data_IF_334662191150
#
_entry.id   IF_334662191150
#
_cell.length_a   1.000
_cell.length_b   1.000
_cell.length_c   1.000
_cell.angle_alpha   90.00
_cell.angle_beta   90.00
_cell.angle_gamma   90.00
#
_symmetry.space_group_name_H-M   'P 1'
#
loop_
_entity.id
_entity.type
_entity.pdbx_description
1 polymer ?
#
# COMPACT_ATOMS: atom_id res chain seq x y z
N UNK A 1 48.10 -32.36 -3.67
CA UNK A 1 47.81 -31.08 -3.12
C UNK A 1 46.58 -31.21 -2.32
N UNK A 2 47.16 -30.85 -1.09
CA UNK A 2 45.98 -30.74 -0.23
C UNK A 2 45.12 -28.92 0.07
N UNK A 3 43.66 -29.64 0.19
CA UNK A 3 42.63 -28.46 0.32
C UNK A 3 42.74 -28.60 1.97
N UNK A 4 43.86 -27.15 2.08
CA UNK A 4 43.64 -26.44 3.55
C UNK A 4 42.22 -26.37 3.75
N UNK A 5 41.59 -26.79 5.02
CA UNK A 5 40.52 -26.55 5.53
C UNK A 5 41.01 -25.07 5.67
N UNK A 6 39.90 -23.77 5.26
CA UNK A 6 40.06 -22.60 5.95
C UNK A 6 39.71 -22.37 7.24
N UNK A 7 40.31 -22.46 8.47
CA UNK A 7 40.18 -22.39 9.58
C UNK A 7 38.98 -21.10 10.07
N UNK A 8 37.99 -21.48 10.04
CA UNK A 8 36.78 -19.60 10.60
C UNK A 8 37.55 -19.48 11.44
N UNK A 9 38.40 -18.84 11.57
CA UNK A 9 38.72 -18.04 12.75
C UNK A 9 37.67 -17.58 13.73
N UNK A 10 37.27 -17.76 14.80
CA UNK A 10 36.44 -16.76 15.73
C UNK A 10 36.31 -15.71 16.07
N UNK A 11 36.15 -14.78 15.50
CA UNK A 11 36.12 -13.22 15.20
C UNK A 11 35.53 -12.80 16.77
N UNK A 12 36.65 -12.00 17.16
CA UNK A 12 36.16 -11.05 18.20
C UNK A 12 35.29 -10.26 18.29
N UNK A 13 33.58 -10.38 18.89
CA UNK A 13 32.94 -9.12 19.24
C UNK A 13 32.91 -8.00 19.91
N UNK A 14 33.39 -7.10 19.29
CA UNK A 14 33.55 -5.58 19.83
C UNK A 14 32.35 -4.77 20.16
N UNK A 15 30.95 -4.87 20.04
CA UNK A 15 30.05 -4.40 20.33
C UNK A 15 28.62 -5.02 19.04
N UNK A 16 27.77 -3.96 19.19
CA UNK A 16 26.54 -4.35 18.66
C UNK A 16 26.07 -3.03 17.34
N UNK A 17 25.14 -3.11 16.55
CA UNK A 17 24.32 -2.67 16.03
C UNK A 17 22.70 -2.89 15.61
N UNK A 18 21.95 -1.74 15.48
CA UNK A 18 20.80 -2.04 15.64
C UNK A 18 20.03 -0.74 14.62
N UNK A 19 19.46 -1.42 13.32
CA UNK A 19 18.55 -1.11 12.69
C UNK A 19 17.16 -0.89 12.45
N UNK A 20 16.45 -0.19 12.85
CA UNK A 20 14.87 -0.05 12.79
C UNK A 20 14.30 0.48 11.51
N UNK A 21 13.21 0.59 10.77
CA UNK A 21 12.57 0.79 10.46
C UNK A 21 10.72 0.49 10.78
N UNK A 22 9.60 1.82 10.67
CA UNK A 22 8.96 1.58 10.78
C UNK A 22 8.11 0.51 9.71
N UNK A 23 7.11 -0.26 9.97
CA UNK A 23 6.36 -0.57 9.21
C UNK A 23 4.88 -0.38 10.08
N UNK A 24 3.42 -0.36 8.55
CA UNK A 24 2.10 -0.13 8.81
C UNK A 24 1.99 -1.04 9.86
N UNK A 25 0.64 -0.79 10.77
CA UNK A 25 0.00 -0.63 11.80
C UNK A 25 0.98 -0.87 12.67
N UNK A 26 1.79 0.06 13.07
CA UNK A 26 2.45 0.40 14.74
C UNK A 26 3.84 -0.84 14.33
N UNK A 27 3.72 -1.72 13.27
CA UNK A 27 4.52 -2.54 13.73
C UNK A 27 6.14 -2.10 13.00
N UNK A 28 6.88 -2.78 13.69
CA UNK A 28 8.47 -2.27 13.28
C UNK A 28 9.20 -3.74 12.84
N UNK A 29 10.17 -3.15 11.74
CA UNK A 29 11.02 -3.54 11.44
C UNK A 29 12.25 -3.61 11.99
N UNK A 30 13.13 -4.65 12.60
CA UNK A 30 14.71 -4.47 12.87
C UNK A 30 15.32 -5.60 12.58
N UNK A 31 16.63 -4.76 12.72
CA UNK A 31 17.98 -5.94 12.56
C UNK A 31 18.89 -5.82 12.87
N UNK A 32 19.48 -6.60 13.59
CA UNK A 32 20.56 -6.13 14.76
C UNK A 32 21.97 -6.97 14.48
N UNK A 33 23.22 -7.04 14.77
CA UNK A 33 24.23 -7.48 14.02
C UNK A 33 25.80 -7.12 15.17
N UNK A 34 26.50 -8.05 15.08
CA UNK A 34 27.33 -7.58 15.84
C UNK A 34 28.82 -7.37 15.00
N UNK A 35 29.75 -6.16 15.99
CA UNK A 35 30.63 -5.55 15.56
C UNK A 35 31.71 -6.39 15.59
N UNK A 36 32.80 -6.66 14.80
CA UNK A 36 33.70 -7.70 15.11
C UNK A 36 35.45 -7.04 15.22
N UNK A 37 36.00 -7.44 15.79
CA UNK A 37 37.23 -6.29 16.13
C UNK A 37 38.27 -7.04 14.47
N UNK A 38 38.84 -5.42 14.23
CA UNK A 38 39.67 -5.63 12.99
C UNK A 38 38.66 -5.37 12.03
N UNK A 39 37.65 -5.83 12.03
CA UNK A 39 36.48 -5.40 10.61
C UNK A 39 36.61 -3.77 10.31
N UNK A 40 37.26 -3.61 9.00
CA UNK A 40 37.27 -1.81 8.65
C UNK A 40 35.79 -1.72 8.11
N UNK A 41 35.99 -0.53 8.50
CA UNK A 41 34.66 0.19 8.21
C UNK A 41 34.26 0.22 6.75
N UNK A 42 34.35 0.20 5.47
CA UNK A 42 34.02 -0.02 4.73
C UNK A 42 32.87 -1.47 4.51
N UNK A 43 33.77 -2.75 4.72
CA UNK A 43 32.67 -3.50 5.28
C UNK A 43 31.83 -3.73 5.92
N UNK A 44 31.63 -2.96 7.39
CA UNK A 44 30.67 -2.74 7.91
C UNK A 44 29.52 -1.92 7.15
N UNK A 45 30.10 -0.95 6.41
CA UNK A 45 28.63 0.26 6.06
C UNK A 45 28.14 -0.63 4.88
N UNK A 46 29.35 -1.81 4.38
CA UNK A 46 27.75 -2.33 2.96
C UNK A 46 27.43 -3.53 3.78
N UNK A 47 27.83 -4.39 4.94
CA UNK A 47 26.84 -4.88 5.56
C UNK A 47 25.51 -4.05 6.10
N UNK A 48 25.75 -3.07 6.35
CA UNK A 48 24.63 -2.40 7.12
C UNK A 48 24.01 -1.74 5.78
N UNK A 49 24.19 -1.37 4.78
CA UNK A 49 23.60 -0.75 3.58
C UNK A 49 22.59 -1.86 3.13
N UNK A 50 23.22 -3.37 3.06
CA UNK A 50 22.48 -4.59 3.08
C UNK A 50 21.72 -4.92 3.44
N UNK A 51 21.95 -4.68 4.96
CA UNK A 51 20.60 -5.03 5.54
C UNK A 51 19.49 -3.64 5.70
N UNK A 52 19.86 -2.28 5.32
CA UNK A 52 18.88 -1.59 5.18
C UNK A 52 17.60 -1.70 3.87
N UNK A 53 18.59 -2.04 2.79
CA UNK A 53 18.09 -2.19 1.14
C UNK A 53 17.11 -3.85 1.85
N UNK A 54 17.18 -4.73 2.88
CA UNK A 54 16.43 -5.78 2.98
C UNK A 54 15.21 -5.30 3.70
N UNK A 55 15.57 -4.39 4.64
CA UNK A 55 14.83 -4.21 5.41
C UNK A 55 13.56 -2.77 4.79
N UNK A 56 14.26 -2.51 3.86
CA UNK A 56 13.50 -1.66 3.10
C UNK A 56 12.61 -2.23 1.82
N UNK A 57 12.98 -3.26 1.92
CA UNK A 57 12.07 -4.27 0.87
C UNK A 57 11.00 -5.01 1.88
N UNK A 58 11.41 -5.42 2.51
CA UNK A 58 10.24 -6.05 3.78
C UNK A 58 9.11 -4.67 4.02
N UNK A 59 9.34 -3.52 4.03
CA UNK A 59 8.39 -2.31 4.66
C UNK A 59 7.73 -2.03 3.54
N UNK A 60 8.52 -2.04 2.29
CA UNK A 60 7.39 -2.62 0.81
C UNK A 60 6.04 -3.79 0.92
N UNK A 61 6.99 -4.70 0.93
CA UNK A 61 6.08 -5.99 1.45
C UNK A 61 4.89 -6.03 2.20
N UNK A 62 5.14 -5.03 2.75
CA UNK A 62 4.13 -5.14 4.58
C UNK A 62 2.78 -3.72 4.02
N UNK A 63 3.38 -3.07 3.32
CA UNK A 63 2.52 -2.20 2.89
C UNK A 63 1.41 -2.16 1.68
N UNK A 64 1.44 -3.42 0.84
CA UNK A 64 1.11 -4.31 -0.23
C UNK A 64 -0.24 -4.61 0.24
N UNK A 65 -0.48 -5.46 1.28
CA UNK A 65 -1.73 -6.35 1.85
C UNK A 65 -2.40 -4.93 2.71
N UNK A 66 -2.22 -4.12 3.54
CA UNK A 66 -2.72 -2.75 3.76
C UNK A 66 -3.37 -1.98 2.38
N UNK A 67 -3.30 -1.49 1.50
CA UNK A 67 -3.09 -1.07 0.39
C UNK A 67 -4.52 -2.01 -0.47
N UNK A 68 -4.20 -3.61 -0.70
CA UNK A 68 -5.26 -4.13 -1.25
C UNK A 68 -6.59 -4.12 -0.47
N UNK A 69 -6.01 -3.82 0.97
CA UNK A 69 -7.62 -3.59 1.50
C UNK A 69 -8.55 -2.44 1.55
N UNK A 70 -7.34 -1.59 1.31
CA UNK A 70 -7.95 -0.15 1.23
C UNK A 70 -8.67 0.04 -0.30
N UNK A 71 -7.90 -1.04 -1.36
CA UNK A 71 -8.58 -0.93 -2.54
C UNK A 71 -9.99 -1.90 -2.66
N UNK A 72 -10.11 -2.81 -2.11
CA UNK A 72 -11.31 -3.34 -1.77
C UNK A 72 -12.22 -2.32 -1.22
N UNK A 73 -12.08 -1.82 -0.48
CA UNK A 73 -13.35 -1.15 0.38
C UNK A 73 -13.24 0.57 -0.50
N UNK A 74 -12.33 0.83 -1.42
CA UNK A 74 -12.99 1.83 -2.63
C UNK A 74 -13.53 1.27 -3.85
N UNK A 75 -13.61 -0.17 -4.03
CA UNK A 75 -13.96 -0.55 -5.38
C UNK A 75 -15.16 -1.00 -4.80
N UNK A 76 -15.92 -0.98 -3.46
CA UNK A 76 -17.18 -1.30 -2.72
C UNK A 76 -17.82 0.01 -2.65
N UNK A 77 -17.22 1.30 -2.49
CA UNK A 77 -17.59 1.91 -2.13
C UNK A 77 -18.14 2.98 -3.81
N UNK A 78 -17.12 2.38 -4.79
CA UNK A 78 -17.30 2.77 -6.04
C UNK A 78 -18.75 2.21 -6.39
N UNK A 79 -18.98 0.92 -6.22
CA UNK A 79 -19.59 0.29 -6.88
C UNK A 79 -21.19 0.59 -5.84
N UNK A 80 -21.26 0.94 -5.01
CA UNK A 80 -22.21 1.05 -4.08
C UNK A 80 -23.17 3.01 -4.73
N UNK A 81 -21.93 3.20 -4.53
CA UNK A 81 -22.58 4.78 -5.60
C UNK A 81 -23.23 4.58 -7.05
N UNK A 82 -21.94 4.02 -7.54
CA UNK A 82 -22.70 3.84 -9.10
C UNK A 82 -24.33 3.22 -8.95
N UNK A 83 -24.41 2.23 -8.56
CA UNK A 83 -25.67 1.49 -8.24
C UNK A 83 -26.96 2.55 -7.62
N UNK A 84 -26.20 3.52 -6.92
CA UNK A 84 -27.70 4.51 -6.27
C UNK A 84 -27.74 5.54 -7.29
N UNK A 85 -26.58 6.02 -8.23
CA UNK A 85 -26.47 7.11 -9.05
C UNK A 85 -27.76 6.22 -10.52
N UNK A 86 -26.88 5.38 -10.78
CA UNK A 86 -28.08 4.65 -11.70
C UNK A 86 -29.05 4.44 -10.97
N UNK A 87 -29.65 3.73 -10.32
CA UNK A 87 -31.31 4.01 -9.89
C UNK A 87 -32.06 5.30 -9.54
N UNK A 88 -30.95 6.32 -10.01
CA UNK A 88 -32.01 7.79 -9.20
C UNK A 88 -31.84 8.10 -11.17
N UNK A 89 -31.10 7.82 -11.64
CA UNK A 89 -30.87 8.70 -12.95
C UNK A 89 -31.68 7.71 -13.65
N UNK A 90 -32.21 6.74 -13.58
CA UNK A 90 -33.70 5.67 -13.91
C UNK A 90 -34.76 6.49 -13.64
N UNK A 91 -34.65 6.53 -12.59
CA UNK A 91 -35.84 7.09 -11.70
C UNK A 91 -36.62 8.53 -12.50
N UNK A 92 -35.55 9.30 -12.48
CA UNK A 92 -35.48 10.45 -12.96
C UNK A 92 -35.92 10.87 -14.82
N UNK A 93 -35.21 9.74 -15.45
CA UNK A 93 -35.47 9.41 -16.74
C UNK A 93 -37.36 8.67 -16.96
N UNK A 94 -36.98 8.00 -16.26
CA UNK A 94 -38.85 7.87 -16.18
C UNK A 94 -40.04 8.90 -16.03
N UNK A 95 -39.79 9.78 -14.67
CA UNK A 95 -40.26 10.36 -14.56
C UNK A 95 -40.53 11.74 -15.71
N UNK A 96 -39.24 12.19 -16.72
CA UNK A 96 -39.55 13.16 -17.70
C UNK A 96 -39.75 12.68 -19.05
N UNK A 97 -39.83 10.69 -18.86
CA UNK A 97 -40.60 10.10 -20.40
C UNK A 97 -41.69 10.18 -20.07
N UNK A 98 -42.74 10.64 -18.64
CA UNK A 98 -43.88 10.96 -18.71
C UNK A 98 -44.40 9.72 -18.41
N UNK A 99 -43.86 8.19 -17.69
CA UNK A 99 -44.34 6.51 -16.92
C UNK A 99 -45.14 7.10 -16.47
N UNK A 100 -46.13 6.62 -16.24
CA UNK A 100 -47.30 6.90 -15.17
C UNK A 100 -47.17 5.77 -13.96
N UNK A 101 -47.39 6.46 -12.84
CA UNK A 101 -47.01 6.10 -11.62
C UNK A 101 -45.32 6.40 -11.26
N UNK A 102 -44.27 7.14 -12.20
CA UNK A 102 -43.14 7.53 -11.60
C UNK A 102 -42.95 9.08 -10.47
N UNK A 103 -42.41 8.76 -9.84
CA UNK A 103 -42.73 9.66 -8.85
C UNK A 103 -41.04 10.89 -9.03
N UNK A 104 -41.72 11.82 -8.32
CA UNK A 104 -40.67 13.01 -8.31
C UNK A 104 -39.23 12.73 -7.52
N UNK A 105 -38.04 12.85 -7.99
CA UNK A 105 -37.25 12.40 -6.80
C UNK A 105 -36.92 13.68 -5.67
N UNK A 106 -37.08 13.59 -4.69
CA UNK A 106 -36.70 14.21 -3.56
C UNK A 106 -35.21 14.94 -3.53
N UNK A 107 -35.62 16.74 -2.40
CA UNK A 107 -34.38 17.28 -3.00
C UNK A 107 -33.15 16.51 -2.46
N UNK A 108 -32.79 15.69 -1.77
CA UNK A 108 -32.04 14.84 -1.51
C UNK A 108 -31.50 14.22 -2.41
N UNK A 109 -32.48 13.44 -3.31
CA UNK A 109 -31.72 12.48 -4.02
C UNK A 109 -31.73 13.25 -5.17
N UNK A 110 -32.17 14.67 -6.02
CA UNK A 110 -31.49 15.06 -6.71
C UNK A 110 -30.24 15.99 -6.57
N UNK A 111 -29.95 16.04 -5.23
CA UNK A 111 -28.55 16.97 -4.87
C UNK A 111 -27.59 15.13 -4.97
N UNK A 112 -27.83 14.00 -4.48
CA UNK A 112 -27.36 12.73 -4.89
C UNK A 112 -26.88 12.60 -6.12
N UNK A 113 -27.73 12.42 -6.83
CA UNK A 113 -27.74 12.42 -8.38
C UNK A 113 -26.85 13.43 -9.14
N UNK A 114 -26.84 14.80 -8.64
CA UNK A 114 -25.89 15.48 -9.46
C UNK A 114 -24.47 15.75 -8.88
N UNK A 115 -24.55 15.05 -7.86
CA UNK A 115 -22.74 15.00 -7.09
C UNK A 115 -22.11 13.56 -7.55
N UNK A 116 -23.17 12.44 -7.46
CA UNK A 116 -22.20 11.22 -7.60
C UNK A 116 -21.18 11.45 -8.57
N UNK A 117 -21.60 12.02 -10.10
CA UNK A 117 -20.33 12.11 -10.46
C UNK A 117 -18.81 12.49 -10.51
N UNK A 118 -19.14 13.27 -9.50
CA UNK A 118 -18.10 14.11 -9.52
C UNK A 118 -17.22 13.18 -7.99
N UNK A 119 -18.30 12.38 -7.02
CA UNK A 119 -17.84 11.49 -5.97
C UNK A 119 -17.04 10.29 -6.58
N UNK A 120 -17.67 9.36 -8.13
CA UNK A 120 -17.18 8.30 -8.07
C UNK A 120 -15.89 8.70 -9.36
N UNK A 121 -15.67 10.16 -9.81
CA UNK A 121 -14.33 10.00 -10.48
C UNK A 121 -13.43 10.35 -9.13
N UNK A 122 -13.87 10.68 -7.80
CA UNK A 122 -12.53 11.17 -7.03
C UNK A 122 -12.14 9.83 -6.07
N UNK A 123 -13.26 8.85 -6.40
CA UNK A 123 -12.96 7.40 -5.80
C UNK A 123 -12.18 6.71 -7.14
N UNK A 124 -12.29 6.53 -8.35
CA UNK A 124 -11.22 6.46 -9.38
C UNK A 124 -10.12 7.05 -9.40
N UNK A 125 -9.60 7.83 -9.13
CA UNK A 125 -8.27 9.04 -8.75
C UNK A 125 -7.56 8.09 -7.63
N UNK A 126 -7.96 7.94 -6.56
CA UNK A 126 -7.39 7.39 -5.25
C UNK A 126 -7.21 5.65 -5.28
N UNK A 127 -8.37 4.71 -6.25
CA UNK A 127 -8.28 3.66 -6.18
C UNK A 127 -6.82 3.46 -7.51
N UNK A 128 -6.87 4.85 -8.77
CA UNK A 128 -5.40 4.61 -9.58
C UNK A 128 -3.87 5.03 -8.65
N UNK A 129 -4.36 5.52 -7.89
CA UNK A 129 -3.15 6.29 -6.99
C UNK A 129 -2.64 4.84 -6.23
N UNK A 130 -3.47 4.10 -5.74
CA UNK A 130 -3.64 2.89 -4.61
C UNK A 130 -2.87 1.26 -5.29
N UNK A 131 -3.57 1.52 -6.56
CA UNK A 131 -2.64 0.81 -8.05
C UNK A 131 -1.80 0.99 -7.93
N UNK A 132 -1.04 1.98 -8.75
CA UNK A 132 -0.24 2.68 -8.60
C UNK A 132 0.87 2.34 -7.66
N UNK A 133 1.00 2.64 -6.79
CA UNK A 133 1.15 2.69 -5.56
C UNK A 133 1.96 0.77 -5.06
N UNK A 134 0.83 0.25 -5.02
CA UNK A 134 1.50 -1.72 -4.82
C UNK A 134 2.29 -1.79 -6.64
N UNK A 135 2.10 -1.26 -7.39
CA UNK A 135 3.19 -1.15 -8.73
C UNK A 135 4.64 -1.32 -8.85
N UNK A 136 4.43 -0.18 -8.20
CA UNK A 136 6.18 0.56 -7.56
C UNK A 136 6.65 -0.24 -6.33
N UNK A 137 5.57 -0.52 -5.42
CA UNK A 137 6.33 -1.46 -4.28
C UNK A 137 6.72 -2.87 -4.46
N UNK A 138 5.90 -3.83 -5.48
CA UNK A 138 6.26 -4.77 -6.50
C UNK A 138 7.52 -4.27 -7.23
N UNK A 139 7.64 -3.52 -8.15
CA UNK A 139 8.89 -3.39 -8.65
C UNK A 139 9.59 -2.69 -7.86
N UNK A 140 10.13 -2.71 -6.50
CA UNK A 140 11.25 -1.71 -6.05
C UNK A 140 11.38 -0.41 -5.94
N UNK A 141 10.42 -0.07 -6.43
CA UNK A 141 10.33 1.81 -6.69
C UNK A 141 10.51 2.42 -5.61
#
# INVERSE_FOLDING_TARGET
MSQASQEVTAATVIGNFSITLPAPNQAQLSASGYLVEGEDKASLDARMDTVREALQRQQRMLEIPVLEAHIEQWEKAHADVARAYADLLERQNAKTAGKAGSKALSSQEQANLKNAPQQLKGIEAELEKARKKIADARAGK
#
